data_IF_617553090390
#
_entry.id   IF_617553090390
#
_cell.length_a   1.000
_cell.length_b   1.000
_cell.length_c   1.000
_cell.angle_alpha   90.00
_cell.angle_beta   90.00
_cell.angle_gamma   90.00
#
_symmetry.space_group_name_H-M   'P 1'
#
loop_
_entity.id
_entity.type
_entity.pdbx_description
1 polymer ?
#
# COMPACT_ATOMS: atom_id res chain seq x y z
N UNK A 1 -12.46 20.44 -27.54
CA UNK A 1 -11.43 20.40 -28.42
C UNK A 1 -10.81 19.26 -28.06
N UNK A 2 -9.91 19.18 -26.72
CA UNK A 2 -8.91 18.41 -25.94
C UNK A 2 -9.33 16.96 -26.02
N UNK A 3 -10.53 16.80 -25.63
CA UNK A 3 -11.09 15.58 -25.89
C UNK A 3 -11.66 14.72 -26.88
N UNK A 4 -11.57 15.30 -28.33
CA UNK A 4 -12.32 15.31 -29.28
C UNK A 4 -10.66 14.96 -30.25
N UNK A 5 -9.97 15.52 -29.84
CA UNK A 5 -8.67 15.40 -30.64
C UNK A 5 -8.37 14.39 -31.62
N UNK A 6 -7.96 12.78 -30.68
CA UNK A 6 -8.07 11.83 -31.22
C UNK A 6 -8.87 11.10 -31.93
N UNK A 7 -10.21 11.54 -32.03
CA UNK A 7 -11.23 11.15 -33.10
C UNK A 7 -11.29 12.05 -34.21
N UNK A 8 -11.20 13.11 -33.87
CA UNK A 8 -10.94 14.11 -35.22
C UNK A 8 -9.83 13.48 -36.48
N UNK A 9 -8.70 12.88 -35.67
CA UNK A 9 -7.47 12.22 -36.41
C UNK A 9 -8.40 11.15 -36.91
N UNK A 10 -9.22 10.42 -36.27
CA UNK A 10 -9.62 8.92 -36.93
C UNK A 10 -10.80 9.21 -38.14
N UNK A 11 -11.15 10.43 -38.19
CA UNK A 11 -11.84 11.24 -39.06
C UNK A 11 -13.33 10.30 -39.01
N UNK A 12 -13.52 10.58 -37.00
CA UNK A 12 -15.01 10.17 -37.05
C UNK A 12 -16.19 11.71 -37.70
N UNK A 13 -16.99 11.18 -37.88
CA UNK A 13 -18.53 12.16 -37.49
C UNK A 13 -18.10 13.26 -36.41
N UNK A 14 -18.46 14.25 -36.97
CA UNK A 14 -18.86 15.50 -35.83
C UNK A 14 -19.99 14.79 -35.09
N UNK A 15 -21.26 14.87 -35.23
CA UNK A 15 -22.22 14.26 -34.37
C UNK A 15 -21.73 12.83 -33.38
N UNK A 16 -20.90 11.87 -34.21
CA UNK A 16 -20.52 10.98 -33.65
C UNK A 16 -19.15 11.28 -32.32
N UNK A 17 -18.16 12.43 -32.85
CA UNK A 17 -17.45 13.10 -31.50
C UNK A 17 -17.84 13.67 -30.37
N UNK A 18 -19.26 14.43 -31.57
CA UNK A 18 -19.93 15.45 -29.87
C UNK A 18 -20.85 13.71 -28.86
N UNK A 19 -21.69 13.18 -29.35
CA UNK A 19 -22.29 12.04 -28.55
C UNK A 19 -20.80 11.32 -27.69
N UNK A 20 -19.80 11.03 -28.47
CA UNK A 20 -18.74 10.48 -27.74
C UNK A 20 -18.33 11.55 -26.34
N UNK A 21 -17.90 12.48 -26.71
CA UNK A 21 -17.67 13.33 -25.76
C UNK A 21 -18.30 13.69 -24.80
N UNK A 22 -19.64 13.95 -24.88
CA UNK A 22 -20.81 14.19 -24.08
C UNK A 22 -21.09 13.07 -22.79
N UNK A 23 -20.77 11.65 -24.07
CA UNK A 23 -21.05 10.17 -22.66
C UNK A 23 -19.50 10.67 -21.95
N UNK A 24 -18.45 10.82 -22.11
CA UNK A 24 -17.41 10.91 -21.64
C UNK A 24 -17.17 11.90 -20.62
N UNK A 25 -17.93 13.24 -20.67
CA UNK A 25 -18.20 13.75 -19.79
C UNK A 25 -18.79 14.11 -18.87
N UNK A 26 -20.01 13.60 -19.35
CA UNK A 26 -20.85 13.13 -18.09
C UNK A 26 -20.20 11.85 -17.01
N UNK A 27 -19.60 10.70 -17.47
CA UNK A 27 -19.37 9.73 -17.06
C UNK A 27 -18.74 10.68 -15.97
N UNK A 28 -17.77 11.04 -16.29
CA UNK A 28 -16.66 12.36 -15.39
C UNK A 28 -17.04 13.38 -14.42
N UNK A 29 -18.38 13.72 -14.81
CA UNK A 29 -19.59 15.18 -14.63
C UNK A 29 -18.06 16.25 -14.65
N UNK A 30 -18.21 16.69 -15.80
CA UNK A 30 -17.08 17.72 -16.60
C UNK A 30 -18.11 18.37 -17.57
N UNK A 31 -19.46 18.38 -17.57
CA UNK A 31 -19.79 18.83 -18.46
C UNK A 31 -19.50 20.81 -18.69
N UNK A 32 -19.92 21.27 -17.68
CA UNK A 32 -19.81 22.34 -17.51
C UNK A 32 -17.74 23.03 -17.57
N UNK A 33 -17.32 21.99 -17.93
CA UNK A 33 -15.98 22.48 -18.23
C UNK A 33 -15.75 22.28 -19.92
N UNK A 34 -16.72 21.75 -20.34
CA UNK A 34 -16.19 21.46 -21.65
C UNK A 34 -15.81 22.79 -23.00
N UNK A 35 -16.42 23.87 -22.39
CA UNK A 35 -15.51 25.01 -23.35
C UNK A 35 -14.81 25.84 -22.60
N UNK A 36 -14.03 25.54 -21.29
CA UNK A 36 -12.88 26.03 -20.18
C UNK A 36 -11.38 25.60 -21.44
N UNK A 37 -10.46 26.73 -21.30
CA UNK A 37 -9.30 26.58 -21.76
C UNK A 37 -8.52 26.13 -20.75
N UNK A 38 -7.28 25.07 -21.05
CA UNK A 38 -6.89 24.16 -19.78
C UNK A 38 -6.06 25.03 -18.79
N UNK A 39 -6.04 26.54 -19.05
CA UNK A 39 -5.41 27.34 -17.55
C UNK A 39 -6.30 27.87 -17.18
N UNK A 40 -7.64 27.53 -17.22
CA UNK A 40 -8.83 28.00 -16.62
C UNK A 40 -9.39 26.76 -15.38
N UNK A 41 -8.68 25.70 -16.16
CA UNK A 41 -8.95 24.15 -14.67
C UNK A 41 -7.93 24.05 -13.99
N UNK A 42 -8.69 23.78 -12.68
CA UNK A 42 -7.93 23.31 -11.36
C UNK A 42 -6.87 21.63 -12.20
N UNK A 43 -5.80 21.15 -10.81
CA UNK A 43 -5.19 20.36 -11.32
C UNK A 43 -5.94 19.04 -11.86
N UNK A 44 -7.05 18.74 -10.57
CA UNK A 44 -7.89 17.41 -10.96
C UNK A 44 -8.88 17.85 -12.12
N UNK A 45 -9.27 18.64 -12.15
CA UNK A 45 -10.01 18.80 -13.69
C UNK A 45 -9.35 18.27 -14.85
N UNK A 46 -7.93 19.45 -15.36
CA UNK A 46 -7.09 18.46 -15.74
C UNK A 46 -7.13 17.05 -16.07
N UNK A 47 -6.98 16.81 -15.01
CA UNK A 47 -6.69 14.98 -14.82
C UNK A 47 -7.87 14.14 -15.41
N UNK A 48 -9.37 14.97 -15.13
CA UNK A 48 -10.60 14.32 -15.51
C UNK A 48 -10.43 14.42 -17.08
N UNK A 49 -9.89 15.64 -17.50
CA UNK A 49 -10.12 15.93 -18.92
C UNK A 49 -9.14 15.19 -20.10
N UNK A 50 -8.10 14.75 -19.43
CA UNK A 50 -6.84 13.85 -19.74
C UNK A 50 -7.47 12.75 -19.94
N UNK A 51 -8.37 11.75 -18.94
CA UNK A 51 -9.17 10.73 -18.45
C UNK A 51 -9.85 10.22 -19.56
N UNK A 52 -10.90 11.94 -19.97
CA UNK A 52 -12.05 11.82 -20.47
C UNK A 52 -11.57 11.61 -22.54
N UNK A 53 -10.51 12.41 -22.21
CA UNK A 53 -9.89 11.94 -24.29
C UNK A 53 -9.41 10.74 -24.38
N UNK A 54 -8.91 9.95 -22.75
CA UNK A 54 -8.43 8.33 -23.49
C UNK A 54 -10.23 7.74 -23.38
N UNK A 55 -11.51 8.12 -23.09
CA UNK A 55 -12.54 7.20 -22.46
C UNK A 55 -12.70 7.16 -24.10
N UNK A 56 -12.96 8.65 -24.59
CA UNK A 56 -13.59 8.71 -26.36
C UNK A 56 -13.27 7.85 -27.19
N UNK A 57 -12.20 7.47 -27.33
CA UNK A 57 -11.20 6.44 -27.87
C UNK A 57 -11.76 5.19 -27.48
N UNK A 58 -12.73 4.88 -26.33
CA UNK A 58 -13.23 3.61 -26.70
C UNK A 58 -12.17 2.25 -26.24
N UNK A 59 -11.07 2.10 -25.30
CA UNK A 59 -9.90 1.52 -25.51
C UNK A 59 -10.50 -0.08 -24.89
N UNK A 60 -9.85 -0.79 -25.15
CA UNK A 60 -9.98 -2.26 -24.44
C UNK A 60 -9.02 -1.97 -23.14
N UNK A 61 -8.16 -1.45 -22.97
CA UNK A 61 -6.96 -1.64 -21.99
C UNK A 61 -6.87 0.01 -21.88
N UNK A 62 -7.03 0.67 -20.69
CA UNK A 62 -6.47 2.13 -19.84
C UNK A 62 -4.68 1.78 -19.40
N UNK A 63 -4.20 2.59 -19.72
CA UNK A 63 -2.79 2.20 -19.50
C UNK A 63 -2.84 4.23 -18.42
N UNK A 64 -2.60 3.76 -17.14
CA UNK A 64 -1.98 5.03 -16.22
C UNK A 64 -0.91 4.82 -15.69
N UNK A 65 0.27 6.06 -16.09
CA UNK A 65 1.77 5.82 -15.45
C UNK A 65 1.22 7.06 -14.83
N UNK A 66 1.34 6.80 -13.16
CA UNK A 66 1.65 7.54 -12.34
C UNK A 66 0.29 8.63 -12.17
N UNK A 67 -0.73 8.95 -12.67
CA UNK A 67 -1.61 9.69 -12.86
C UNK A 67 -1.77 10.70 -11.87
N UNK A 68 -1.47 10.37 -10.17
CA UNK A 68 -2.29 10.93 -9.20
C UNK A 68 -1.00 11.94 -8.80
N UNK A 69 0.07 11.85 -9.39
CA UNK A 69 1.63 11.85 -8.67
C UNK A 69 1.83 13.86 -7.96
N UNK A 70 0.92 14.41 -9.56
CA UNK A 70 1.37 15.48 -9.30
C UNK A 70 0.10 16.33 -9.03
N UNK A 71 -0.44 16.23 -7.77
CA UNK A 71 -1.75 16.30 -7.24
C UNK A 71 -1.33 16.06 -5.58
N UNK A 72 -2.20 17.72 -4.79
CA UNK A 72 -1.77 17.51 -3.63
C UNK A 72 -2.49 16.33 -2.66
N UNK A 73 -2.47 16.43 -1.37
CA UNK A 73 -2.92 14.74 -0.65
C UNK A 73 -4.40 14.91 -0.91
N UNK A 74 -5.08 15.65 -0.57
CA UNK A 74 -6.94 16.35 -0.31
C UNK A 74 -6.84 15.98 -2.07
N UNK A 75 -6.45 16.38 -3.30
CA UNK A 75 -7.16 16.24 -4.43
C UNK A 75 -7.02 14.53 -4.72
N UNK A 76 -5.44 14.31 -4.54
CA UNK A 76 -5.06 12.79 -4.46
C UNK A 76 -6.36 12.29 -3.97
N UNK A 77 -6.67 12.14 -2.59
CA UNK A 77 -7.49 11.58 -2.23
C UNK A 77 -8.84 11.59 -2.76
N UNK A 78 -9.64 12.82 -3.17
CA UNK A 78 -10.80 12.88 -3.80
C UNK A 78 -10.92 11.58 -5.40
N UNK A 79 -9.69 12.34 -6.32
CA UNK A 79 -9.30 11.70 -7.35
C UNK A 79 -8.98 10.08 -7.04
N UNK A 80 -8.53 9.36 -6.14
CA UNK A 80 -8.57 7.72 -6.13
C UNK A 80 -10.72 7.35 -6.42
N UNK A 81 -11.12 7.77 -5.76
CA UNK A 81 -12.46 7.74 -5.33
C UNK A 81 -12.71 7.77 -6.72
N UNK A 82 -12.72 8.72 -7.17
CA UNK A 82 -13.35 8.99 -9.14
C UNK A 82 -13.07 8.26 -9.57
N UNK A 83 -12.23 7.90 -9.55
CA UNK A 83 -10.98 6.21 -10.65
C UNK A 83 -11.91 5.07 -10.17
N UNK A 84 -11.75 4.57 -8.75
CA UNK A 84 -12.22 3.47 -8.85
C UNK A 84 -13.63 3.72 -9.13
N UNK A 85 -14.39 4.58 -8.73
CA UNK A 85 -16.25 4.56 -9.36
C UNK A 85 -16.21 4.62 -11.16
N UNK A 86 -15.25 4.79 -11.96
CA UNK A 86 -14.78 4.97 -13.30
C UNK A 86 -14.54 3.57 -13.77
N UNK A 87 -13.53 2.75 -12.76
CA UNK A 87 -13.17 1.48 -13.47
C UNK A 87 -14.41 0.57 -13.48
N UNK A 88 -15.44 0.83 -12.09
CA UNK A 88 -16.91 -0.18 -12.32
C UNK A 88 -17.86 0.53 -13.53
N UNK A 89 -17.59 1.76 -13.62
CA UNK A 89 -18.88 2.25 -14.85
C UNK A 89 -18.31 1.82 -16.21
N UNK A 90 -17.12 1.69 -16.22
CA UNK A 90 -16.48 1.38 -18.10
C UNK A 90 -16.12 -0.09 -18.10
N UNK A 91 -16.32 -0.84 -17.26
CA UNK A 91 -16.17 -2.27 -17.28
C UNK A 91 -14.84 -2.59 -18.62
N UNK A 92 -13.68 -2.09 -18.48
CA UNK A 92 -12.53 -2.04 -18.89
C UNK A 92 -11.05 -2.25 -18.23
N UNK A 93 -10.32 -3.13 -18.99
CA UNK A 93 -9.15 -3.21 -18.15
C UNK A 93 -8.16 -1.68 -18.05
N UNK A 94 -7.63 -2.10 -16.58
CA UNK A 94 -6.96 -0.85 -16.48
C UNK A 94 -5.56 -1.80 -16.22
N UNK A 95 -4.52 -0.89 -16.78
CA UNK A 95 -3.14 -1.16 -15.92
C UNK A 95 -2.89 0.18 -15.30
N UNK A 96 -2.53 -0.02 -14.21
CA UNK A 96 -2.42 1.74 -13.04
C UNK A 96 -1.14 1.12 -12.42
N UNK A 97 0.45 2.54 -12.97
CA UNK A 97 1.55 2.41 -12.29
C UNK A 97 1.70 3.35 -11.38
N UNK A 98 1.84 3.31 -10.29
CA UNK A 98 2.17 4.02 -8.98
C UNK A 98 3.12 3.41 -7.56
N UNK A 99 3.86 4.72 -7.48
CA UNK A 99 4.45 4.44 -6.36
C UNK A 99 3.96 4.55 -4.75
N UNK A 100 2.91 4.70 -4.97
CA UNK A 100 1.73 4.99 -3.74
C UNK A 100 1.04 3.67 -3.34
N UNK A 101 1.86 3.31 -2.14
CA UNK A 101 0.92 2.01 -1.90
C UNK A 101 -0.47 2.12 -1.45
N UNK A 102 -0.90 2.96 -1.32
CA UNK A 102 -2.64 3.78 -0.71
C UNK A 102 -3.20 3.42 -1.82
N UNK A 103 -2.86 4.05 -3.31
CA UNK A 103 -3.71 3.91 -4.59
C UNK A 103 -3.55 2.37 -5.05
N UNK A 104 -2.34 1.80 -5.54
CA UNK A 104 -2.39 0.41 -5.26
C UNK A 104 -3.30 -0.52 -4.46
N UNK A 105 -3.18 -0.34 -3.04
CA UNK A 105 -3.99 -1.02 -2.21
C UNK A 105 -5.82 -1.05 -2.20
N UNK A 106 -5.96 0.13 -2.67
CA UNK A 106 -7.55 1.21 -2.82
C UNK A 106 -7.56 0.59 -4.12
N UNK A 107 -6.95 0.87 -5.25
CA UNK A 107 -8.13 0.75 -6.44
C UNK A 107 -7.55 -0.49 -7.13
N UNK A 108 -6.73 -1.41 -6.93
CA UNK A 108 -6.58 -2.87 -7.72
C UNK A 108 -7.20 -3.99 -7.41
N UNK A 109 -7.71 -4.60 -8.00
CA UNK A 109 -8.26 -5.91 -7.91
C UNK A 109 -6.88 -6.95 -8.03
N UNK A 110 -5.93 -6.46 -8.59
CA UNK A 110 -5.06 -7.12 -8.18
C UNK A 110 -3.32 -6.39 -8.31
N UNK A 111 -2.42 -6.35 -7.94
CA UNK A 111 -1.00 -5.98 -7.32
C UNK A 111 -0.08 -6.67 -8.05
N UNK A 112 1.13 -6.08 -8.93
CA UNK A 112 1.84 -7.01 -9.01
C UNK A 112 3.22 -5.80 -8.46
N UNK A 113 4.47 -6.22 -7.44
CA UNK A 113 5.00 -5.59 -6.94
C UNK A 113 6.58 -5.93 -7.59
N UNK A 114 6.81 -5.14 -7.97
CA UNK A 114 8.28 -4.89 -9.34
C UNK A 114 9.56 -4.66 -8.15
N UNK A 115 10.88 -5.27 -8.37
CA UNK A 115 12.13 -5.15 -8.07
C UNK A 115 13.17 -5.03 -8.82
N UNK A 116 13.53 -3.88 -9.12
CA UNK A 116 14.69 -3.74 -10.59
C UNK A 116 14.39 -4.69 -11.38
N UNK A 117 12.90 -4.91 -11.98
CA UNK A 117 12.46 -5.70 -13.40
C UNK A 117 12.09 -6.76 -13.16
N UNK A 118 11.93 -7.07 -11.61
CA UNK A 118 11.37 -8.25 -10.99
C UNK A 118 10.32 -8.53 -10.58
N UNK A 119 9.23 -8.93 -11.14
CA UNK A 119 8.07 -9.54 -10.53
C UNK A 119 8.64 -10.45 -9.26
N UNK A 120 8.41 -9.84 -7.43
CA UNK A 120 8.31 -9.89 -6.61
C UNK A 120 7.74 -10.55 -6.18
N UNK A 121 6.23 -10.33 -6.49
CA UNK A 121 4.94 -11.18 -6.12
C UNK A 121 3.84 -10.15 -6.80
N UNK A 122 2.87 -11.25 -7.58
CA UNK A 122 1.62 -10.78 -8.00
C UNK A 122 0.20 -11.61 -7.12
N UNK A 123 -0.66 -10.94 -6.79
CA UNK A 123 -1.72 -11.40 -5.61
C UNK A 123 -2.73 -10.41 -5.65
N UNK A 124 -3.93 -10.69 -4.81
CA UNK A 124 -4.74 -9.39 -4.59
C UNK A 124 -4.02 -8.44 -3.57
N UNK A 125 -4.42 -7.16 -3.23
CA UNK A 125 -3.95 -6.59 -1.89
C UNK A 125 -3.70 -6.84 -0.99
N UNK A 126 -4.85 -8.21 -0.19
CA UNK A 126 -4.67 -8.50 0.64
C UNK A 126 -3.86 -9.37 0.72
N UNK A 127 -3.97 -10.40 -0.16
CA UNK A 127 -2.73 -11.69 -0.27
C UNK A 127 -1.14 -10.86 -0.64
N UNK A 128 -0.61 -9.61 -0.71
CA UNK A 128 -0.01 -9.03 -0.80
C UNK A 128 0.67 -8.28 0.60
N UNK A 129 -0.24 -7.71 1.33
CA UNK A 129 0.03 -7.58 2.79
C UNK A 129 0.13 -8.59 3.35
N UNK A 130 -0.65 -9.38 3.94
CA UNK A 130 -0.95 -10.77 4.65
C UNK A 130 0.06 -11.49 4.75
N UNK A 131 0.22 -11.96 3.36
CA UNK A 131 1.58 -13.14 2.97
C UNK A 131 2.37 -12.76 2.06
N UNK A 132 2.95 -11.67 2.45
CA UNK A 132 4.12 -11.47 1.65
C UNK A 132 5.15 -12.45 1.34
N UNK A 133 5.51 -12.59 -0.26
CA UNK A 133 6.52 -13.56 -0.43
C UNK A 133 8.17 -13.49 0.19
N UNK A 134 8.10 -12.42 0.80
CA UNK A 134 9.87 -11.90 1.00
C UNK A 134 9.78 -10.43 1.55
N UNK A 135 11.21 -10.23 2.35
CA UNK A 135 11.22 -8.95 3.21
C UNK A 135 10.65 -7.86 2.28
N UNK A 136 11.55 -7.93 1.25
CA UNK A 136 10.83 -7.10 0.34
C UNK A 136 10.00 -6.46 0.11
N UNK A 137 8.96 -7.36 -0.25
CA UNK A 137 7.06 -7.28 -0.14
C UNK A 137 6.59 -5.95 1.03
N UNK A 138 7.38 -7.35 2.50
CA UNK A 138 6.56 -7.55 3.49
C UNK A 138 6.94 -5.81 4.04
N UNK A 139 8.24 -5.11 3.38
CA UNK A 139 8.36 -3.71 4.16
C UNK A 139 7.94 -2.77 3.23
N UNK A 140 7.93 -3.16 1.88
CA UNK A 140 7.46 -2.10 1.12
C UNK A 140 5.85 -1.63 0.81
N UNK A 141 5.04 -3.15 1.28
CA UNK A 141 3.44 -2.78 1.43
C UNK A 141 3.33 -3.01 2.85
N UNK A 142 3.15 -1.28 3.62
CA UNK A 142 2.75 -1.14 4.89
C UNK A 142 3.49 0.26 4.92
N UNK A 143 2.56 1.33 6.14
CA UNK A 143 2.86 2.79 6.51
C UNK A 143 2.48 3.04 8.19
N UNK A 144 3.06 2.10 9.10
CA UNK A 144 4.93 2.01 8.72
C UNK A 144 5.25 0.59 8.26
N UNK A 145 6.51 0.14 7.78
CA UNK A 145 7.11 -1.01 7.17
C UNK A 145 6.84 -1.98 8.09
N UNK A 146 6.63 -3.50 7.77
CA UNK A 146 7.04 -4.26 8.86
C UNK A 146 8.19 -4.13 9.62
N UNK A 147 8.29 -4.49 11.41
CA UNK A 147 9.69 -4.69 11.78
C UNK A 147 10.02 -6.22 11.52
N UNK A 148 11.26 -5.78 10.59
CA UNK A 148 12.08 -6.94 10.47
C UNK A 148 13.37 -7.17 11.62
N UNK A 149 13.25 -8.16 12.51
CA UNK A 149 13.92 -8.88 13.57
C UNK A 149 14.82 -9.52 12.95
N UNK A 150 15.95 -9.83 12.92
CA UNK A 150 17.13 -10.89 12.64
C UNK A 150 17.50 -11.87 14.00
N UNK A 151 16.60 -12.84 13.87
CA UNK A 151 17.67 -13.86 14.72
C UNK A 151 18.03 -14.93 14.96
N UNK A 152 19.46 -14.95 15.14
CA UNK A 152 20.81 -15.43 14.78
C UNK A 152 20.66 -16.87 15.04
N UNK A 153 21.40 -17.60 14.69
CA UNK A 153 21.59 -19.27 15.19
C UNK A 153 21.33 -19.52 16.81
N UNK A 154 22.28 -18.67 17.29
CA UNK A 154 22.37 -18.64 18.53
C UNK A 154 21.39 -18.90 19.52
N UNK A 155 20.27 -17.80 18.91
CA UNK A 155 18.67 -17.45 19.68
C UNK A 155 17.88 -18.89 19.37
N UNK A 156 18.06 -19.82 18.58
CA UNK A 156 17.68 -20.64 18.38
C UNK A 156 18.16 -21.98 19.13
N UNK A 157 17.11 -22.11 20.50
CA UNK A 157 17.04 -23.38 21.35
C UNK A 157 16.73 -24.60 20.48
N UNK A 158 15.77 -24.55 20.16
CA UNK A 158 15.43 -26.10 19.66
C UNK A 158 14.95 -25.80 18.28
N UNK A 159 14.17 -27.30 17.37
CA UNK A 159 13.71 -26.56 16.09
C UNK A 159 12.83 -25.97 16.12
N UNK A 160 11.69 -25.53 17.56
CA UNK A 160 10.73 -24.64 17.34
C UNK A 160 10.71 -23.72 18.37
N UNK A 161 11.59 -23.30 18.93
CA UNK A 161 11.87 -22.43 20.22
C UNK A 161 12.69 -21.24 20.04
N UNK A 162 12.62 -19.90 19.96
CA UNK A 162 13.36 -19.32 19.88
C UNK A 162 13.63 -18.78 21.20
N UNK A 163 15.04 -17.70 21.60
CA UNK A 163 15.29 -16.84 22.52
C UNK A 163 14.73 -15.46 21.99
N UNK A 164 13.53 -14.89 22.36
CA UNK A 164 13.54 -13.25 21.81
C UNK A 164 13.58 -12.49 23.39
N UNK A 165 14.86 -11.57 22.85
CA UNK A 165 15.34 -11.18 24.46
C UNK A 165 14.82 -11.62 25.35
N UNK A 166 15.57 -12.65 25.59
CA UNK A 166 15.32 -13.52 27.10
C UNK A 166 14.10 -14.18 27.32
N UNK A 167 13.61 -14.07 26.28
CA UNK A 167 12.37 -15.03 26.53
C UNK A 167 12.15 -16.17 25.65
N UNK A 168 11.70 -17.24 25.87
CA UNK A 168 11.67 -18.24 25.05
C UNK A 168 10.36 -18.44 25.09
N UNK A 169 10.16 -18.47 23.57
CA UNK A 169 9.03 -18.42 22.68
C UNK A 169 8.91 -19.81 21.69
N UNK A 170 7.85 -20.97 21.96
CA UNK A 170 7.70 -22.28 21.02
C UNK A 170 6.75 -21.04 20.18
N UNK A 171 7.20 -21.91 18.84
CA UNK A 171 6.29 -21.55 17.78
C UNK A 171 6.08 -23.34 17.11
N UNK A 172 4.96 -24.05 17.72
CA UNK A 172 4.83 -25.58 17.35
C UNK A 172 4.86 -25.96 16.15
N UNK A 173 4.62 -24.94 15.30
CA UNK A 173 4.04 -24.94 13.59
C UNK A 173 5.36 -24.58 12.84
N UNK A 174 6.46 -24.22 13.14
CA UNK A 174 7.95 -23.65 12.27
C UNK A 174 9.08 -24.44 12.95
N UNK A 175 9.87 -24.97 11.85
CA UNK A 175 11.13 -25.48 12.36
C UNK A 175 12.05 -24.43 11.62
N UNK A 176 12.69 -24.45 12.50
CA UNK A 176 14.10 -23.33 12.46
C UNK A 176 15.12 -24.49 12.45
N UNK A 177 15.79 -23.77 11.40
CA UNK A 177 17.15 -24.60 11.58
C UNK A 177 18.74 -23.89 11.34
N UNK A 178 18.41 -22.44 10.60
CA UNK A 178 19.61 -21.64 10.67
C UNK A 178 18.93 -20.22 10.78
N UNK A 179 19.75 -18.98 10.80
CA UNK A 179 19.43 -17.57 10.75
C UNK A 179 18.14 -17.42 10.34
N UNK A 180 16.95 -16.81 10.62
CA UNK A 180 16.02 -16.38 10.14
C UNK A 180 15.68 -14.96 10.52
N UNK A 181 14.59 -14.41 9.66
CA UNK A 181 14.13 -12.49 10.24
C UNK A 181 12.51 -13.47 10.99
N UNK A 182 12.02 -12.44 11.66
CA UNK A 182 11.01 -12.42 12.25
C UNK A 182 10.00 -11.17 12.01
N UNK A 183 9.09 -11.09 11.45
CA UNK A 183 8.25 -10.00 10.66
C UNK A 183 7.34 -10.26 11.54
N UNK A 184 6.77 -8.63 12.21
CA UNK A 184 5.50 -8.30 12.69
C UNK A 184 5.18 -6.88 11.88
N UNK A 185 3.86 -6.26 12.30
CA UNK A 185 3.15 -5.62 11.61
C UNK A 185 3.32 -4.38 12.80
N UNK A 186 3.26 -2.85 12.45
CA UNK A 186 3.55 -2.37 13.35
C UNK A 186 2.06 -1.91 14.33
N UNK A 187 0.77 -2.35 13.58
CA UNK A 187 -0.37 -2.54 13.95
C UNK A 187 -1.07 -3.71 14.79
N UNK A 188 -0.07 -4.89 14.89
CA UNK A 188 -0.33 -5.84 15.23
C UNK A 188 0.68 -5.93 16.73
N UNK A 189 0.71 -4.72 16.90
CA UNK A 189 1.64 -4.88 18.30
C UNK A 189 0.87 -3.96 19.62
N UNK A 190 0.18 -4.57 20.25
CA UNK A 190 -0.31 -4.45 21.46
C UNK A 190 0.71 -3.70 22.37
N UNK A 191 -0.16 -2.05 23.20
CA UNK A 191 0.39 -1.82 24.25
C UNK A 191 0.17 -2.65 25.69
N UNK A 192 -1.23 -3.42 25.29
CA UNK A 192 -1.39 -3.79 26.71
C UNK A 192 -0.78 -5.13 26.77
N UNK A 193 -1.35 -6.35 27.93
CA UNK A 193 0.26 -6.84 28.17
C UNK A 193 -1.30 -8.57 27.93
N UNK A 194 -1.70 -8.35 26.73
CA UNK A 194 -2.79 -9.23 26.24
C UNK A 194 -2.37 -10.29 25.53
N UNK A 195 -1.14 -10.62 24.85
CA UNK A 195 -1.00 -11.85 24.00
C UNK A 195 0.54 -12.47 24.73
N UNK A 196 1.12 -13.39 24.11
CA UNK A 196 1.68 -14.12 24.31
C UNK A 196 3.23 -13.85 24.51
N UNK A 197 3.64 -13.81 22.87
CA UNK A 197 4.81 -12.42 23.36
C UNK A 197 4.94 -10.93 23.82
N UNK A 198 6.16 -10.86 24.88
CA UNK A 198 5.76 -9.71 25.87
C UNK A 198 7.40 -9.71 25.88
N UNK A 199 7.80 -7.82 25.38
CA UNK A 199 8.61 -7.10 25.42
C UNK A 199 8.72 -5.92 26.27
N UNK A 200 9.74 -5.69 27.01
CA UNK A 200 9.87 -4.01 27.82
C UNK A 200 10.92 -3.37 26.82
N UNK A 201 10.38 -1.94 26.07
CA UNK A 201 10.76 -1.39 24.81
C UNK A 201 11.30 -0.36 25.64
N UNK A 202 11.96 0.59 24.88
CA UNK A 202 12.38 1.74 25.40
C UNK A 202 11.90 2.95 24.14
N UNK A 203 11.22 3.80 24.57
CA UNK A 203 10.49 5.04 23.40
C UNK A 203 11.99 5.85 23.27
N UNK A 204 12.03 5.92 22.26
CA UNK A 204 12.84 7.24 21.12
C UNK A 204 12.45 8.39 20.60
N UNK A 205 11.01 8.39 20.23
CA UNK A 205 10.12 9.15 19.50
C UNK A 205 9.13 8.85 19.41
N UNK A 206 7.73 9.72 19.25
CA UNK A 206 6.89 9.10 19.30
C UNK A 206 6.14 10.67 17.94
N UNK A 207 5.36 9.93 16.89
CA UNK A 207 4.46 11.02 15.72
C UNK A 207 3.27 10.60 16.43
N UNK A 208 2.46 12.23 16.27
CA UNK A 208 1.20 12.18 16.65
C UNK A 208 0.46 12.66 15.77
N UNK A 209 0.22 11.96 15.02
CA UNK A 209 -0.70 12.14 13.49
C UNK A 209 -2.15 12.21 13.98
N UNK A 210 -2.76 12.92 15.46
CA UNK A 210 -3.99 13.03 15.61
C UNK A 210 -4.80 11.98 16.17
N UNK A 211 -4.91 11.40 15.38
CA UNK A 211 -5.90 10.08 15.31
C UNK A 211 -5.23 8.68 15.36
N UNK A 212 -3.89 8.89 15.49
CA UNK A 212 -3.01 7.32 15.60
C UNK A 212 -1.55 8.36 15.81
N UNK A 213 -0.61 7.38 16.30
CA UNK A 213 0.53 7.36 17.37
C UNK A 213 1.37 6.54 16.66
N UNK A 214 2.16 6.69 16.04
CA UNK A 214 3.76 6.40 15.46
C UNK A 214 5.00 6.33 16.34
N UNK A 215 4.88 4.97 17.53
CA UNK A 215 5.83 5.03 18.42
C UNK A 215 7.25 4.41 17.74
N UNK A 216 8.36 5.10 17.89
CA UNK A 216 9.94 4.72 17.73
C UNK A 216 10.06 4.16 18.73
N UNK A 217 10.79 2.88 18.84
CA UNK A 217 11.19 1.87 20.46
C UNK A 217 11.77 1.34 19.92
N UNK A 218 12.97 0.88 21.26
CA UNK A 218 14.09 0.28 20.93
C UNK A 218 14.38 -0.42 21.92
N UNK A 219 15.06 -1.91 21.82
CA UNK A 219 15.30 -2.79 22.64
C UNK A 219 16.94 -3.45 22.22
N UNK A 220 17.28 -3.74 22.80
CA UNK A 220 18.78 -3.98 22.91
C UNK A 220 19.36 -2.98 21.35
N UNK A 221 19.81 -3.34 20.29
CA UNK A 221 19.96 -2.40 18.83
C UNK A 221 19.06 -2.76 18.13
N UNK A 222 18.00 -3.23 18.01
CA UNK A 222 16.29 -3.20 17.45
C UNK A 222 15.67 -2.46 17.25
N UNK A 223 15.05 -1.47 16.47
CA UNK A 223 14.22 -0.88 16.48
C UNK A 223 12.99 -1.69 16.19
N UNK A 224 12.08 -0.72 16.90
CA UNK A 224 10.55 -1.45 16.78
C UNK A 224 9.23 -0.28 16.47
N UNK A 225 8.78 -0.12 15.64
CA UNK A 225 7.48 0.57 15.06
C UNK A 225 6.53 0.01 15.83
N UNK A 226 5.79 1.00 16.59
CA UNK A 226 4.41 0.16 16.99
C UNK A 226 3.35 1.55 16.62
N UNK A 227 2.22 0.92 15.80
CA UNK A 227 0.99 2.19 15.78
C UNK A 227 0.08 1.75 16.22
N UNK A 228 -0.25 2.74 17.09
CA UNK A 228 -1.38 2.83 18.03
C UNK A 228 -2.02 4.04 18.04
N UNK A 229 -3.60 4.12 18.90
CA UNK A 229 -4.24 5.13 19.46
C UNK A 229 -4.08 5.53 20.38
N UNK A 230 -3.55 4.91 21.35
CA UNK A 230 -3.63 4.57 22.72
C UNK A 230 -2.78 6.12 22.93
N UNK A 231 -2.64 6.91 24.22
CA UNK A 231 -1.76 7.54 24.75
C UNK A 231 -0.36 7.27 25.26
N UNK A 232 0.40 7.38 25.06
CA UNK A 232 1.54 7.10 25.75
C UNK A 232 2.44 8.46 26.12
N UNK A 233 3.05 8.64 27.62
CA UNK A 233 3.79 9.20 28.14
C UNK A 233 4.89 8.69 29.44
N UNK A 234 4.83 7.74 28.85
CA UNK A 234 6.21 7.23 30.07
C UNK A 234 7.81 6.48 28.66
N UNK A 235 8.71 6.90 29.53
CA UNK A 235 9.95 6.24 28.72
C UNK A 235 9.97 5.00 28.04
N UNK A 236 9.69 3.83 29.04
CA UNK A 236 9.80 2.31 29.02
C UNK A 236 7.70 2.16 28.49
N UNK A 237 8.12 1.28 27.51
CA UNK A 237 6.39 0.39 27.51
C UNK A 237 6.75 -0.98 27.40
N UNK A 238 5.54 -1.82 28.50
CA UNK A 238 5.66 -2.93 27.94
C UNK A 238 4.36 -3.42 26.74
N UNK A 239 5.00 -4.36 25.90
CA UNK A 239 4.30 -4.14 24.36
C UNK A 239 4.18 -6.03 24.21
N UNK A 240 3.14 -6.04 23.67
CA UNK A 240 2.78 -7.71 23.49
C UNK A 240 1.89 -7.82 22.25
N UNK A 241 2.51 -8.68 21.11
CA UNK A 241 1.58 -9.09 19.94
C UNK A 241 1.76 -10.78 19.87
N UNK A 242 0.41 -11.41 19.03
CA UNK A 242 0.03 -12.68 18.90
C UNK A 242 0.91 -13.76 18.12
N UNK A 243 1.55 -14.71 18.32
CA UNK A 243 2.34 -15.43 18.02
C UNK A 243 1.70 -15.48 16.01
N UNK A 244 0.32 -15.74 16.19
CA UNK A 244 -0.37 -16.02 15.05
C UNK A 244 0.16 -14.99 13.82
N UNK A 245 0.20 -13.27 14.96
CA UNK A 245 0.99 -12.45 13.54
C UNK A 245 2.18 -11.98 13.10
N UNK A 246 2.87 -13.03 13.52
CA UNK A 246 4.70 -13.04 13.53
C UNK A 246 4.67 -14.22 12.22
N UNK A 247 5.59 -13.30 11.04
CA UNK A 247 5.72 -13.92 9.80
C UNK A 247 7.52 -13.95 9.86
N UNK A 248 7.92 -15.17 8.98
CA UNK A 248 9.25 -15.71 9.33
C UNK A 248 9.58 -15.62 8.02
N UNK A 249 10.97 -15.09 7.98
CA UNK A 249 11.48 -15.33 6.90
C UNK A 249 12.99 -15.94 6.63
N UNK A 250 13.23 -16.93 5.96
CA UNK A 250 14.70 -17.51 5.61
C UNK A 250 15.97 -16.48 5.89
N UNK A 251 17.25 -17.26 5.63
CA UNK A 251 18.54 -16.23 5.11
C UNK A 251 18.26 -16.17 3.90
N UNK A 252 17.53 -16.19 2.80
CA UNK A 252 17.56 -15.74 1.48
C UNK A 252 16.22 -14.98 1.52
N UNK A 253 15.54 -14.23 2.84
CA UNK A 253 14.65 -13.15 3.00
C UNK A 253 13.22 -13.78 2.30
N UNK A 254 13.17 -15.06 1.81
CA UNK A 254 12.01 -15.76 1.79
C UNK A 254 10.87 -16.20 2.91
N UNK A 255 9.65 -16.09 2.53
CA UNK A 255 8.79 -16.51 3.44
C UNK A 255 8.70 -17.94 3.74
N UNK A 256 8.42 -18.40 4.93
CA UNK A 256 9.03 -19.79 6.14
C UNK A 256 7.21 -19.59 5.90
N UNK A 257 6.94 -20.70 5.21
CA UNK A 257 5.05 -21.20 5.26
C UNK A 257 5.24 -22.36 6.24
#
# INVERSE_FOLDING_TARGET
ENMSFGLKMEKISKDEINKKVNQAANILQIQDLLERKPKQLSGGQKQRVAIGRAITRSPKVFLFDEPLSNLDAALRSEMRVEISKLHKKINSNMIYVTHDQVEAMTLADRIVVLNKGIIEQFGTPNDIYTNPNNIFVAEFIGSPKMNILKVEKEQIINSNTLNLFNNNINFSNHIFKDEIYLGIRPEDISLRDNHEIKLEVKIEHTENLGFEKIIHTKISDNEIVIKSSENVNKHSLKISFSKDKVLFFDKSKNRMR
#
